data_IF_966662733623
#
_entry.id   IF_966662733623
#
_cell.length_a   1.000
_cell.length_b   1.000
_cell.length_c   1.000
_cell.angle_alpha   90.00
_cell.angle_beta   90.00
_cell.angle_gamma   90.00
#
_symmetry.space_group_name_H-M   'P 1'
#
loop_
_entity.id
_entity.type
_entity.pdbx_description
1 polymer ?
#
# COMPACT_ATOMS: atom_id res chain seq x y z
N UNK A 1 11.07 -11.59 -12.32
CA UNK A 1 10.73 -10.57 -12.66
C UNK A 1 10.75 -9.67 -11.34
N UNK A 2 11.17 -8.14 -11.67
CA UNK A 2 10.90 -6.98 -10.93
C UNK A 2 9.82 -6.47 -10.71
N UNK A 3 9.30 -5.31 -9.42
CA UNK A 3 8.06 -4.86 -9.36
C UNK A 3 8.49 -3.59 -9.75
N UNK A 4 9.90 -2.87 -10.04
CA UNK A 4 9.79 -1.49 -10.74
C UNK A 4 9.66 -0.26 -9.99
N UNK A 5 9.52 -0.61 -8.48
CA UNK A 5 8.94 0.03 -8.06
C UNK A 5 9.71 1.68 -7.45
N UNK A 6 8.79 2.85 -7.28
CA UNK A 6 9.71 3.93 -7.01
C UNK A 6 10.19 4.07 -5.86
N UNK A 7 10.90 5.02 -5.32
CA UNK A 7 11.21 5.49 -3.66
C UNK A 7 10.22 6.15 -3.36
N UNK A 8 9.24 6.02 -2.38
CA UNK A 8 8.13 6.25 -1.51
C UNK A 8 6.82 5.33 -2.03
N UNK A 9 5.67 6.46 -2.24
CA UNK A 9 4.20 5.85 -2.46
C UNK A 9 4.49 5.22 -3.90
N UNK A 10 4.01 4.19 -3.70
CA UNK A 10 3.84 3.66 -5.20
C UNK A 10 2.13 2.94 -5.09
N UNK A 11 0.68 3.40 -6.16
CA UNK A 11 -0.13 2.69 -5.96
C UNK A 11 -0.08 1.26 -6.68
N UNK A 12 -1.04 0.39 -6.44
CA UNK A 12 -1.03 -0.75 -6.87
C UNK A 12 -2.32 -1.24 -6.79
N UNK A 13 -2.53 -2.22 -7.73
CA UNK A 13 -3.61 -2.46 -7.73
C UNK A 13 -3.86 -4.47 -8.01
N UNK A 14 -4.67 -4.80 -7.16
CA UNK A 14 -4.57 -6.31 -6.74
C UNK A 14 -6.00 -6.97 -7.58
N UNK A 15 -6.21 -7.61 -8.61
CA UNK A 15 -7.04 -7.99 -9.67
C UNK A 15 -7.58 -9.01 -9.29
N UNK A 16 -8.55 -9.80 -9.51
CA UNK A 16 -8.93 -11.26 -8.97
C UNK A 16 -10.27 -11.26 -9.79
N UNK A 17 -10.06 -12.29 -10.74
CA UNK A 17 -11.22 -12.82 -11.78
C UNK A 17 -11.98 -14.21 -11.00
N UNK A 18 -13.03 -14.18 -11.20
CA UNK A 18 -13.80 -15.60 -10.57
C UNK A 18 -14.82 -15.63 -11.54
N UNK A 19 -15.22 -17.31 -11.72
CA UNK A 19 -16.41 -17.50 -12.96
C UNK A 19 -17.79 -16.62 -12.59
N UNK A 20 -17.95 -16.83 -11.31
CA UNK A 20 -19.25 -16.65 -10.83
C UNK A 20 -19.41 -15.04 -10.00
N UNK A 21 -18.72 -14.27 -9.64
CA UNK A 21 -18.40 -12.92 -8.93
C UNK A 21 -17.84 -12.17 -9.99
N UNK A 22 -17.33 -12.41 -11.32
CA UNK A 22 -16.22 -11.70 -11.92
C UNK A 22 -15.08 -10.91 -12.17
N UNK A 23 -14.74 -9.79 -12.19
CA UNK A 23 -13.51 -9.49 -11.63
C UNK A 23 -13.99 -8.24 -10.56
N UNK A 24 -13.13 -8.22 -9.47
CA UNK A 24 -13.33 -7.68 -8.21
C UNK A 24 -11.57 -6.62 -8.67
N UNK A 25 -11.41 -5.69 -7.64
CA UNK A 25 -9.91 -4.78 -8.37
C UNK A 25 -10.29 -4.08 -6.72
N UNK A 26 -8.83 -4.40 -5.89
CA UNK A 26 -8.42 -4.05 -4.36
C UNK A 26 -7.11 -2.46 -4.85
N UNK A 27 -7.70 -1.10 -4.92
CA UNK A 27 -6.37 -0.27 -4.77
C UNK A 27 -5.78 -0.85 -3.21
N UNK A 28 -4.35 -0.18 -3.12
CA UNK A 28 -3.38 -0.38 -2.41
C UNK A 28 -2.31 0.62 -2.42
N UNK A 29 -1.56 1.11 -1.42
CA UNK A 29 -0.63 1.78 -1.92
C UNK A 29 0.87 0.43 -1.07
N UNK A 30 2.17 0.42 -1.89
CA UNK A 30 2.93 0.13 -1.45
C UNK A 30 4.07 1.25 -1.23
N UNK A 31 4.77 1.19 -0.30
CA UNK A 31 5.99 2.32 0.18
C UNK A 31 7.25 1.12 -0.01
N UNK A 32 8.59 1.93 -0.65
CA UNK A 32 9.55 1.69 -1.28
C UNK A 32 10.14 2.70 0.07
N UNK A 33 10.92 2.47 1.20
CA UNK A 33 12.04 3.28 1.54
C UNK A 33 13.85 2.71 1.49
N UNK A 34 14.78 3.64 1.80
CA UNK A 34 16.03 2.77 1.88
C UNK A 34 16.28 2.59 3.31
N UNK A 35 17.40 1.92 3.32
CA UNK A 35 17.58 1.09 4.75
C UNK A 35 18.01 2.00 6.08
N UNK A 36 18.47 3.88 5.36
CA UNK A 36 18.70 4.75 6.12
C UNK A 36 17.40 5.68 6.57
N UNK A 37 16.76 5.43 6.29
CA UNK A 37 15.15 6.33 6.60
C UNK A 37 14.81 6.52 7.65
N UNK A 38 14.35 7.77 7.97
CA UNK A 38 13.94 7.81 9.90
C UNK A 38 12.48 7.78 9.25
N UNK A 39 11.78 6.94 10.23
CA UNK A 39 10.91 6.05 10.73
C UNK A 39 9.89 7.40 12.11
N UNK A 40 8.95 8.15 12.05
CA UNK A 40 8.63 8.25 12.69
C UNK A 40 6.97 7.67 12.65
N UNK A 41 7.12 7.07 14.06
CA UNK A 41 5.50 6.35 14.23
C UNK A 41 4.51 7.17 15.02
N UNK A 42 3.23 7.39 14.22
CA UNK A 42 1.90 7.96 15.18
C UNK A 42 0.81 7.00 15.25
N UNK A 43 0.44 7.02 16.66
CA UNK A 43 -0.80 6.54 16.33
C UNK A 43 -1.81 7.21 15.72
N UNK A 44 -3.22 6.67 15.46
CA UNK A 44 -4.22 7.57 15.18
C UNK A 44 -5.56 7.62 15.91
N UNK A 45 -5.68 6.24 16.70
CA UNK A 45 -6.63 6.12 17.58
C UNK A 45 -6.50 6.35 19.23
N UNK A 46 -6.72 7.64 19.57
CA UNK A 46 -6.08 8.16 20.67
C UNK A 46 -5.20 9.41 20.77
N UNK A 47 -4.60 9.71 19.99
CA UNK A 47 -3.55 10.95 19.61
C UNK A 47 -3.96 11.93 18.69
N UNK A 48 -4.83 11.68 17.46
CA UNK A 48 -5.24 12.90 16.40
C UNK A 48 -6.96 12.98 17.01
N UNK A 49 -7.67 11.64 17.44
CA UNK A 49 -9.23 12.34 17.26
C UNK A 49 -9.21 11.71 19.02
N UNK A 50 -10.23 12.51 19.39
CA UNK A 50 -10.71 12.42 20.81
C UNK A 50 -12.31 11.99 20.96
#
# INVERSE_FOLDING_TARGET
DSLNLREGANTVVFSVTTQYQGTCRCEATIYLWNYDDKIIISDIDGTITK
#
